data_IF_549665549669
#
_entry.id   IF_549665549669
#
_cell.length_a   1.000
_cell.length_b   1.000
_cell.length_c   1.000
_cell.angle_alpha   90.00
_cell.angle_beta   90.00
_cell.angle_gamma   90.00
#
_symmetry.space_group_name_H-M   'P 1'
#
loop_
_entity.id
_entity.type
_entity.pdbx_description
1 polymer ?
#
# COMPACT_ATOMS: atom_id res chain seq x y z
N UNK A 1 -1.40 8.90 17.12
CA UNK A 1 -0.84 7.87 16.06
C UNK A 1 -0.13 7.23 16.32
N UNK A 2 -0.02 6.20 15.96
CA UNK A 2 0.86 5.14 16.01
C UNK A 2 2.42 5.47 15.45
N UNK A 3 3.21 5.58 16.57
CA UNK A 3 4.77 5.67 16.48
C UNK A 3 5.80 4.53 15.44
N UNK A 4 6.70 4.67 14.61
CA UNK A 4 7.64 3.93 14.39
C UNK A 4 7.65 2.31 15.68
N UNK A 5 8.40 3.22 16.37
CA UNK A 5 8.18 2.20 18.19
C UNK A 5 7.12 1.86 18.72
N UNK A 6 5.94 1.84 18.36
CA UNK A 6 4.10 1.28 18.65
C UNK A 6 4.09 0.01 17.48
N UNK A 7 5.10 0.28 16.47
CA UNK A 7 4.80 -0.58 15.35
C UNK A 7 5.62 -1.65 15.86
N UNK A 8 6.81 -1.27 16.25
CA UNK A 8 7.87 -2.59 16.36
C UNK A 8 7.43 -3.33 18.05
N UNK A 9 6.78 -2.50 18.82
CA UNK A 9 5.94 -3.22 20.05
C UNK A 9 5.18 -3.79 19.81
N UNK A 10 4.04 -3.92 18.43
CA UNK A 10 2.90 -4.35 18.38
C UNK A 10 4.20 -5.68 17.51
N UNK A 11 4.54 -5.31 16.45
CA UNK A 11 5.05 -6.99 16.43
C UNK A 11 5.76 -7.54 16.65
N UNK A 12 6.72 -7.20 17.63
CA UNK A 12 7.09 -8.03 19.04
C UNK A 12 5.54 -8.96 19.95
N UNK A 13 4.62 -8.38 20.32
CA UNK A 13 3.65 -9.00 20.72
C UNK A 13 3.32 -9.57 20.98
N UNK A 14 3.36 -9.92 18.87
CA UNK A 14 2.29 -10.99 18.05
C UNK A 14 3.65 -11.40 17.60
N UNK A 15 4.38 -11.74 17.98
CA UNK A 15 5.77 -12.43 18.05
C UNK A 15 6.23 -12.30 16.14
N UNK A 16 5.93 -11.52 15.69
CA UNK A 16 5.75 -11.82 13.91
C UNK A 16 7.61 -11.33 14.05
N UNK A 17 7.63 -12.28 12.26
CA UNK A 17 9.03 -12.58 11.93
C UNK A 17 9.18 -11.94 10.56
N UNK A 18 8.00 -11.60 9.73
CA UNK A 18 8.24 -10.70 8.54
C UNK A 18 7.40 -9.29 8.69
N UNK A 19 7.38 -8.07 7.91
CA UNK A 19 6.61 -7.37 7.62
C UNK A 19 6.15 -7.30 6.00
N UNK A 20 4.84 -7.37 5.83
CA UNK A 20 4.64 -7.34 4.24
C UNK A 20 4.04 -5.71 4.32
N UNK A 21 4.51 -5.28 3.16
CA UNK A 21 4.60 -4.09 3.21
C UNK A 21 3.47 -3.67 1.84
N UNK A 22 2.00 -2.65 1.84
CA UNK A 22 1.44 -3.16 1.18
C UNK A 22 1.13 -1.62 0.25
N UNK A 23 1.06 -1.29 -0.90
CA UNK A 23 0.64 0.11 -1.37
C UNK A 23 -0.45 -0.20 -2.78
N UNK A 24 -0.98 0.45 -2.96
CA UNK A 24 -2.29 0.60 -4.22
C UNK A 24 -2.00 1.11 -5.16
N UNK A 25 -1.93 0.24 -6.77
CA UNK A 25 -1.62 0.76 -8.05
C UNK A 25 -2.71 1.35 -8.59
N UNK A 26 -2.37 2.41 -9.89
CA UNK A 26 -3.61 3.23 -10.18
C UNK A 26 -5.29 3.02 -10.85
N UNK A 27 -4.91 1.46 -11.01
CA UNK A 27 -6.19 0.77 -10.98
C UNK A 27 -6.95 -0.37 -10.38
N UNK A 28 -6.10 0.36 -8.69
CA UNK A 28 -6.93 -0.16 -6.99
C UNK A 28 -6.62 -1.25 -7.07
N UNK A 29 -5.48 -1.96 -7.29
CA UNK A 29 -5.04 -3.41 -6.80
C UNK A 29 -3.86 -3.18 -5.94
N UNK A 30 -4.23 -4.01 -5.33
CA UNK A 30 -2.76 -3.79 -3.65
C UNK A 30 -1.81 -4.59 -4.44
N UNK A 31 -0.83 -4.03 -4.27
CA UNK A 31 0.53 -4.38 -4.50
C UNK A 31 1.16 -4.54 -3.03
N UNK A 32 2.23 -5.65 -3.07
CA UNK A 32 3.14 -5.81 -1.73
C UNK A 32 4.51 -6.47 -2.09
N UNK A 33 5.18 -6.29 -0.95
CA UNK A 33 6.57 -6.83 -1.02
C UNK A 33 6.78 -6.96 0.86
N UNK A 34 7.48 -8.32 1.07
CA UNK A 34 7.44 -9.13 2.87
C UNK A 34 8.65 -8.99 2.98
N UNK A 35 9.47 -8.52 4.18
CA UNK A 35 10.68 -8.28 4.41
C UNK A 35 10.86 -9.22 5.53
N UNK A 36 11.86 -9.49 6.07
CA UNK A 36 12.24 -10.14 7.29
C UNK A 36 12.42 -9.08 8.51
N UNK A 37 11.64 -8.74 9.56
CA UNK A 37 11.08 -7.82 10.50
C UNK A 37 12.54 -7.54 11.06
N UNK A 38 13.87 -8.27 11.06
CA UNK A 38 14.76 -8.07 11.58
C UNK A 38 16.05 -6.80 10.98
N UNK A 39 15.14 -6.91 9.22
CA UNK A 39 15.83 -5.94 8.41
C UNK A 39 15.04 -4.60 8.82
N UNK A 40 14.31 -4.49 9.55
CA UNK A 40 14.01 -2.71 9.57
C UNK A 40 13.94 -2.23 10.86
N UNK A 41 14.25 -0.88 10.86
CA UNK A 41 14.34 -0.05 11.88
C UNK A 41 13.38 0.81 12.62
N UNK A 42 13.18 1.62 13.07
CA UNK A 42 12.46 3.10 13.01
C UNK A 42 12.54 3.96 11.98
N UNK A 43 14.02 4.46 11.69
CA UNK A 43 14.88 4.74 10.19
C UNK A 43 13.92 4.66 8.97
N UNK A 44 13.91 3.37 8.52
CA UNK A 44 13.37 3.00 7.74
C UNK A 44 11.30 3.42 7.30
N UNK A 45 10.82 4.27 8.26
CA UNK A 45 9.63 4.76 8.41
C UNK A 45 9.70 6.32 7.48
N UNK A 46 10.90 6.58 7.54
CA UNK A 46 11.50 7.91 7.35
C UNK A 46 12.58 7.82 5.91
N UNK A 47 13.05 6.73 5.93
CA UNK A 47 13.99 6.43 4.75
C UNK A 47 12.93 5.74 3.54
N UNK A 48 11.87 4.51 4.08
CA UNK A 48 11.64 3.98 3.02
C UNK A 48 12.11 2.98 2.42
N UNK A 49 11.45 2.08 1.89
CA UNK A 49 11.72 1.13 1.12
C UNK A 49 11.89 1.12 -0.46
N UNK A 50 12.92 0.59 -1.44
CA UNK A 50 13.03 1.04 -2.85
C UNK A 50 12.03 -0.39 -3.20
N UNK A 51 11.59 0.35 -4.79
CA UNK A 51 11.51 -0.85 -5.03
C UNK A 51 10.95 -0.20 -6.82
N UNK A 52 11.17 -1.28 -7.79
CA UNK A 52 11.08 -0.86 -9.30
C UNK A 52 9.50 -0.45 -9.59
N UNK A 53 8.94 0.61 -9.88
CA UNK A 53 8.02 1.27 -10.32
C UNK A 53 7.76 1.08 -11.56
N UNK A 54 8.64 0.57 -12.43
CA UNK A 54 8.38 0.41 -13.88
C UNK A 54 7.61 -1.03 -14.01
N UNK A 55 7.42 -1.74 -13.19
CA UNK A 55 6.59 -2.69 -12.82
C UNK A 55 5.23 -2.36 -12.79
N UNK A 56 5.10 -1.36 -12.01
CA UNK A 56 3.72 -1.19 -11.32
C UNK A 56 3.12 -0.24 -12.66
N UNK A 57 1.76 -0.86 -13.10
CA UNK A 57 0.71 -0.59 -14.15
C UNK A 57 0.47 0.84 -14.49
N UNK A 58 0.69 1.81 -15.29
CA UNK A 58 0.49 3.48 -15.48
C UNK A 58 1.33 3.98 -14.11
N UNK A 59 2.77 3.54 -13.85
CA UNK A 59 3.77 4.26 -13.47
C UNK A 59 4.50 4.94 -14.26
N UNK A 60 6.06 4.45 -13.59
CA UNK A 60 7.29 5.27 -13.81
C UNK A 60 7.51 4.04 -15.47
N UNK A 61 8.51 4.99 -16.38
CA UNK A 61 9.56 4.41 -17.46
C UNK A 61 10.54 3.65 -17.02
N UNK A 62 10.77 2.39 -17.76
CA UNK A 62 12.26 1.60 -17.21
C UNK A 62 13.10 2.72 -17.30
N UNK A 63 13.65 3.28 -17.76
CA UNK A 63 14.59 4.11 -17.70
C UNK A 63 14.49 5.09 -15.72
N UNK A 64 13.20 5.30 -15.17
CA UNK A 64 13.28 6.13 -14.47
C UNK A 64 12.33 5.06 -13.12
N UNK A 65 12.75 3.82 -13.24
CA UNK A 65 12.23 3.14 -12.30
C UNK A 65 12.19 3.30 -10.87
N UNK A 66 13.10 3.45 -10.08
CA UNK A 66 13.25 3.52 -8.84
C UNK A 66 12.36 4.06 -8.54
N UNK A 67 11.60 3.96 -7.38
CA UNK A 67 10.52 4.49 -6.39
C UNK A 67 10.54 3.79 -5.10
N UNK A 68 9.74 4.93 -3.92
CA UNK A 68 10.54 4.67 -2.24
C UNK A 68 8.84 4.86 -2.02
N UNK A 69 8.78 3.21 -1.00
CA UNK A 69 7.55 3.24 -0.55
C UNK A 69 8.20 3.37 1.20
N UNK A 70 7.02 5.00 1.60
CA UNK A 70 7.31 4.93 2.97
C UNK A 70 6.59 4.24 3.46
N UNK A 71 6.45 3.64 4.50
CA UNK A 71 5.30 2.74 5.85
C UNK A 71 4.49 3.25 6.59
N UNK A 72 3.09 3.16 6.87
CA UNK A 72 2.75 4.56 7.61
C UNK A 72 2.58 3.91 8.71
N UNK A 73 3.19 3.77 9.69
CA UNK A 73 3.04 2.88 11.28
C UNK A 73 1.55 2.49 11.67
N UNK A 74 0.60 3.79 11.44
CA UNK A 74 -1.00 3.90 12.20
C UNK A 74 -1.57 2.74 11.04
N UNK A 75 -1.21 2.65 10.24
CA UNK A 75 -1.37 1.03 9.58
C UNK A 75 -1.43 -0.03 9.78
N UNK A 76 -0.20 -0.42 11.64
CA UNK A 76 0.11 -1.85 10.93
C UNK A 76 -0.89 -2.79 11.65
N UNK A 77 -1.41 -4.09 10.99
CA UNK A 77 -2.32 -5.32 11.68
C UNK A 77 -1.50 -6.70 11.67
N UNK A 78 -2.14 -7.61 12.29
CA UNK A 78 -1.76 -8.69 11.77
C UNK A 78 -2.06 -9.38 10.86
N UNK A 79 -1.40 -9.86 9.71
CA UNK A 79 -1.93 -11.11 8.49
C UNK A 79 -2.78 -11.75 9.16
N UNK A 80 -3.68 -12.00 9.19
CA UNK A 80 -4.19 -13.46 9.40
C UNK A 80 -3.99 -14.91 8.14
N UNK A 81 -3.55 -14.49 7.34
CA UNK A 81 -3.24 -15.44 5.92
C UNK A 81 -2.02 -16.11 5.98
N UNK A 82 -0.53 -15.77 6.80
CA UNK A 82 0.63 -16.30 6.69
C UNK A 82 0.44 -16.84 7.69
N UNK A 83 1.01 -18.09 7.35
CA UNK A 83 1.68 -19.17 7.99
C UNK A 83 2.94 -18.47 9.22
N UNK A 84 3.90 -17.98 8.84
CA UNK A 84 4.57 -17.54 9.45
C UNK A 84 3.87 -15.75 10.30
N UNK A 85 4.13 -15.66 11.45
CA UNK A 85 3.70 -14.05 12.02
C UNK A 85 4.00 -13.10 11.08
N UNK A 86 2.95 -12.43 10.46
CA UNK A 86 3.60 -11.41 9.38
C UNK A 86 2.45 -10.44 9.89
N UNK A 87 2.94 -8.80 10.34
CA UNK A 87 2.61 -7.78 10.04
C UNK A 87 2.00 -7.54 9.42
N UNK A 88 1.44 -6.41 8.98
CA UNK A 88 1.09 -5.85 7.69
C UNK A 88 1.46 -4.47 7.51
N UNK A 89 1.80 -3.28 6.73
CA UNK A 89 1.48 -2.14 6.80
C UNK A 89 1.35 -1.65 5.21
N UNK A 90 0.73 -0.50 5.47
CA UNK A 90 0.21 0.29 3.89
C UNK A 90 1.71 1.44 4.51
N UNK A 91 1.69 1.74 2.78
CA UNK A 91 3.21 2.90 2.53
C UNK A 91 1.85 3.80 1.55
N UNK A 92 3.16 4.86 1.36
CA UNK A 92 2.70 6.25 0.77
C UNK A 92 4.21 6.22 -0.21
N UNK A 93 3.78 6.19 -1.64
CA UNK A 93 4.84 6.55 -2.59
C UNK A 93 5.70 7.72 -2.31
N UNK A 94 6.98 7.66 -2.66
CA UNK A 94 7.29 9.32 -3.17
C UNK A 94 8.50 8.99 -4.09
N UNK A 95 8.59 10.07 -4.64
CA UNK A 95 10.21 10.05 -5.84
C UNK A 95 11.74 9.89 -4.82
N UNK A 96 12.49 9.02 -4.99
CA UNK A 96 13.48 8.78 -4.26
C UNK A 96 14.39 9.80 -4.09
N UNK A 97 14.10 10.59 -5.35
CA UNK A 97 15.52 11.75 -5.13
C UNK A 97 14.79 13.34 -4.52
N UNK A 98 13.41 13.08 -4.64
CA UNK A 98 13.10 14.84 -4.15
C UNK A 98 12.23 14.44 -2.75
N UNK A 99 12.27 13.11 -2.78
CA UNK A 99 11.30 12.89 -1.12
C UNK A 99 9.52 13.35 -1.42
N UNK A 100 8.91 13.64 -2.55
CA UNK A 100 7.99 14.45 -3.12
C UNK A 100 7.05 13.43 -2.86
N UNK A 101 5.46 13.47 -2.76
CA UNK A 101 5.05 12.69 -2.56
C UNK A 101 4.09 12.16 -3.81
N UNK A 102 4.63 11.08 -4.41
CA UNK A 102 4.31 10.78 -5.85
C UNK A 102 2.78 11.18 -6.63
N UNK A 103 2.80 11.80 -7.55
CA UNK A 103 1.66 12.57 -8.18
C UNK A 103 0.59 11.35 -8.57
N UNK A 104 1.15 9.93 -9.04
CA UNK A 104 -0.17 9.06 -9.24
C UNK A 104 -0.54 7.71 -8.57
N UNK A 105 0.48 7.99 -7.15
CA UNK A 105 -0.07 7.00 -5.75
C UNK A 105 -1.32 7.79 -5.42
N UNK A 106 -2.69 6.92 -5.55
CA UNK A 106 -4.49 6.89 -5.38
C UNK A 106 -4.14 7.06 -3.95
N UNK A 107 -2.99 7.09 -2.72
CA UNK A 107 -3.51 7.34 -1.65
C UNK A 107 -3.24 8.74 -2.01
N UNK A 108 -1.96 9.15 -2.15
CA UNK A 108 -1.56 10.73 -2.30
C UNK A 108 -2.48 11.47 -2.91
N UNK A 109 -3.25 11.16 -4.23
CA UNK A 109 -4.73 11.39 -4.17
C UNK A 109 -6.01 11.89 -3.50
N UNK A 110 -5.89 10.99 -2.63
CA UNK A 110 -6.66 11.14 -1.47
C UNK A 110 -6.42 12.36 -0.70
N UNK A 111 -5.13 12.33 -0.04
CA UNK A 111 -5.05 13.15 1.03
C UNK A 111 -4.52 14.39 0.31
N UNK A 112 -4.50 14.72 -0.57
CA UNK A 112 -4.58 15.89 -1.37
C UNK A 112 -6.13 16.38 -1.95
N UNK A 113 -7.07 15.45 -2.03
CA UNK A 113 -8.35 15.86 -1.76
C UNK A 113 -8.58 15.87 -0.43
N UNK A 114 -8.41 15.43 0.49
CA UNK A 114 -8.97 16.10 2.04
C UNK A 114 -8.32 17.76 2.55
N UNK A 115 -7.42 17.50 1.92
CA UNK A 115 -6.25 18.79 2.55
C UNK A 115 -6.86 20.20 1.57
N UNK A 116 -7.41 20.04 -0.02
CA UNK A 116 -8.54 20.81 -0.62
C UNK A 116 -10.22 21.23 0.03
N UNK A 117 -10.66 19.58 0.91
CA UNK A 117 -11.34 20.56 1.38
C UNK A 117 -11.58 21.08 2.61
N UNK A 118 -10.51 20.69 3.58
CA UNK A 118 -10.34 21.91 4.71
C UNK A 118 -9.54 23.41 3.84
N UNK A 119 -8.81 23.70 2.68
CA UNK A 119 -8.27 24.90 2.27
C UNK A 119 -9.60 25.63 1.89
N UNK A 120 -10.60 24.86 1.51
CA UNK A 120 -11.80 25.63 0.90
C UNK A 120 -13.05 25.73 2.30
N UNK A 121 -12.85 25.48 3.67
CA UNK A 121 -13.66 26.02 4.48
C UNK A 121 -15.01 25.70 4.33
N UNK A 122 -15.37 24.50 3.64
CA UNK A 122 -16.63 24.23 3.54
C UNK A 122 -16.97 22.94 4.60
N UNK A 123 -15.69 22.49 4.94
CA UNK A 123 -15.67 21.28 6.19
C UNK A 123 -14.90 20.64 6.42
N UNK A 124 -14.30 20.07 7.74
CA UNK A 124 -13.12 19.43 7.86
C UNK A 124 -12.96 18.12 7.81
N UNK A 125 -14.19 17.19 7.48
CA UNK A 125 -14.00 15.64 7.48
C UNK A 125 -15.23 15.08 6.62
N UNK A 126 -14.61 14.20 5.45
CA UNK A 126 -15.50 13.53 4.93
C UNK A 126 -15.39 12.45 4.85
N UNK A 127 -16.83 11.51 5.41
CA UNK A 127 -17.38 10.37 6.04
C UNK A 127 -17.26 9.54 4.77
N UNK A 128 -16.87 8.34 4.80
CA UNK A 128 -17.00 7.37 3.04
C UNK A 128 -17.75 6.44 3.64
N UNK A 129 -18.99 6.03 3.36
CA UNK A 129 -19.39 4.41 3.50
C UNK A 129 -19.63 3.40 2.64
N UNK A 130 -18.73 2.83 2.32
CA UNK A 130 -18.65 1.61 0.76
C UNK A 130 -19.32 0.49 1.21
N UNK A 131 -20.31 -0.06 0.31
CA UNK A 131 -20.89 -1.62 0.40
C UNK A 131 -20.62 -2.18 -0.51
N UNK A 132 -19.12 -3.00 -0.61
CA UNK A 132 -19.04 -3.53 -1.62
C UNK A 132 -19.20 -4.95 -1.23
N UNK A 133 -20.33 -5.07 -2.57
CA UNK A 133 -21.22 -6.75 -2.98
C UNK A 133 -20.01 -7.23 -3.46
N UNK A 134 -20.17 -8.83 -3.29
CA UNK A 134 -19.09 -9.57 -3.88
C UNK A 134 -19.71 -11.36 -3.58
N UNK A 135 -19.01 -11.94 -5.10
CA UNK A 135 -19.57 -13.37 -4.77
C UNK A 135 -18.58 -14.19 -4.34
N UNK A 136 -18.83 -15.68 -3.66
CA UNK A 136 -17.96 -16.59 -3.31
C UNK A 136 -18.47 -17.48 -4.99
N UNK A 137 -17.21 -18.45 -5.61
CA UNK A 137 -17.23 -18.98 -6.11
C UNK A 137 -16.26 -19.95 -6.27
N UNK A 138 -17.26 -21.70 -6.63
CA UNK A 138 -16.29 -23.00 -6.46
C UNK A 138 -15.62 -22.86 -7.60
N UNK A 139 -15.99 -22.60 -8.53
CA UNK A 139 -15.13 -22.40 -9.76
C UNK A 139 -14.93 -21.27 -10.46
N UNK A 140 -14.16 -20.70 -11.45
CA UNK A 140 -13.99 -20.02 -12.65
C UNK A 140 -13.34 -19.75 -13.11
N UNK A 141 -14.25 -20.15 -14.72
CA UNK A 141 -13.33 -20.70 -16.38
C UNK A 141 -13.44 -19.37 -16.96
N UNK A 142 -12.81 -19.00 -17.66
CA UNK A 142 -13.14 -17.70 -18.60
C UNK A 142 -12.05 -17.99 -20.00
N UNK A 143 -12.74 -17.72 -21.70
CA UNK A 143 -11.55 -17.73 -21.99
C UNK A 143 -11.82 -16.67 -23.40
N UNK A 144 -10.99 -16.07 -23.75
CA UNK A 144 -10.87 -14.81 -24.84
C UNK A 144 -9.71 -14.89 -25.41
N UNK A 145 -10.16 -15.30 -27.03
CA UNK A 145 -9.48 -15.86 -28.09
C UNK A 145 -9.85 -14.99 -29.25
N UNK A 146 -9.17 -15.11 -29.82
CA UNK A 146 -9.23 -14.62 -31.62
C UNK A 146 -10.72 -15.57 -32.18
N UNK A 147 -10.81 -16.57 -31.84
CA UNK A 147 -11.70 -18.00 -32.72
C UNK A 147 -12.53 -18.14 -31.33
N UNK A 148 -13.02 -17.86 -30.01
CA UNK A 148 -13.71 -18.28 -29.72
C UNK A 148 -13.86 -17.76 -28.36
N UNK A 149 -14.64 -17.51 -27.00
CA UNK A 149 -15.43 -16.95 -26.21
C UNK A 149 -16.05 -18.08 -25.33
N UNK A 150 -15.69 -17.62 -23.96
CA UNK A 150 -16.22 -19.17 -22.88
C UNK A 150 -16.09 -18.29 -21.56
N UNK A 151 -17.17 -18.43 -20.76
CA UNK A 151 -17.67 -18.24 -19.47
C UNK A 151 -18.08 -19.57 -18.46
#
# INVERSE_FOLDING_TARGET
MTTPREFFEFAKKHNAEMVDLKFVDMLGTWQHCSYPLDTWDEGTFEEGVGFDGSSIRGWQAINASDMLAIPEASSVRLDPFFKEPTVSVIANIVDPMTKENYSRDPRNVMKKGLAYLKQCNIADTCFVGPEPEFFIFDDVRYRSAQNGTSY
#
